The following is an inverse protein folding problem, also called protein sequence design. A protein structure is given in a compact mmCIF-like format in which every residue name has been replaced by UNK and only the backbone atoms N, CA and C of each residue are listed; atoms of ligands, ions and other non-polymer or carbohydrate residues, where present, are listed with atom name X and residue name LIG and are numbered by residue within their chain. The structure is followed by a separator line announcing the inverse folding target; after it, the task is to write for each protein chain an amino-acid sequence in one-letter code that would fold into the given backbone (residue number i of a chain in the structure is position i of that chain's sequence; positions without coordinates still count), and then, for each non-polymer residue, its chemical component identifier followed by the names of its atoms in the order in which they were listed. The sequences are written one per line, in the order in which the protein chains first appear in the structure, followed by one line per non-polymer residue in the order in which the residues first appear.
data_IF_539324593511
#
_entry.id   IF_539324593511
#
_cell.length_a   1.000
_cell.length_b   1.000
_cell.length_c   1.000
_cell.angle_alpha   90.00
_cell.angle_beta   90.00
_cell.angle_gamma   90.00
#
_symmetry.space_group_name_H-M   'P 1'
#
loop_
_entity.id
_entity.type
_entity.pdbx_description
1 polymer ?
2 non-polymer ?
3 non-polymer ?
4 water ?
#
# COMPACT_ATOMS: atom_id res chain seq x y z
N UNK A 1 15.65 -9.16 1.26
CA UNK A 1 15.00 -8.43 0.13
C UNK A 1 14.67 -6.97 0.47
N UNK A 2 14.14 -6.26 -0.53
CA UNK A 2 13.68 -4.89 -0.40
C UNK A 2 12.21 -4.94 0.01
N UNK A 3 11.89 -4.44 1.21
CA UNK A 3 10.48 -4.34 1.67
C UNK A 3 10.04 -2.92 1.41
N UNK A 4 8.95 -2.78 0.64
CA UNK A 4 8.48 -1.48 0.21
C UNK A 4 7.11 -1.24 0.73
N UNK A 5 6.87 -0.04 1.26
CA UNK A 5 5.53 0.43 1.53
C UNK A 5 4.99 1.15 0.30
N UNK A 6 3.69 1.00 0.06
CA UNK A 6 2.98 1.62 -1.04
C UNK A 6 1.70 2.18 -0.44
N UNK A 7 1.59 3.50 -0.29
CA UNK A 7 0.39 4.16 0.26
C UNK A 7 -0.09 5.44 -0.55
N UNK A 8 -1.40 5.66 -0.63
CA UNK A 8 -1.95 6.97 -1.03
C UNK A 8 -2.45 7.68 0.21
N UNK A 9 -2.12 8.95 0.40
CA UNK A 9 -2.63 9.66 1.60
C UNK A 9 -2.97 11.14 1.46
N UNK A 10 -3.92 11.55 2.29
CA UNK A 10 -4.39 12.91 2.53
C UNK A 10 -3.32 13.88 3.05
N UNK A 11 -3.60 15.17 2.96
CA UNK A 11 -2.72 16.16 3.59
C UNK A 11 -2.62 15.98 5.10
N UNK A 12 -3.64 15.41 5.73
CA UNK A 12 -3.56 15.00 7.15
C UNK A 12 -3.31 13.51 7.42
N UNK A 13 -2.62 12.84 6.48
CA UNK A 13 -2.27 11.37 6.54
C UNK A 13 -3.45 10.38 6.57
N UNK A 14 -4.67 10.84 6.25
CA UNK A 14 -5.85 9.97 6.17
C UNK A 14 -5.66 9.04 4.97
N UNK A 15 -5.86 7.72 5.16
CA UNK A 15 -5.85 6.74 4.02
C UNK A 15 -7.20 6.00 3.72
N UNK A 16 -8.18 6.09 4.62
CA UNK A 16 -9.46 5.46 4.41
C UNK A 16 -10.54 5.92 5.37
N UNK A 17 -11.79 5.70 4.97
CA UNK A 17 -12.93 6.17 5.73
C UNK A 17 -13.87 5.02 6.08
N UNK A 18 -14.45 4.38 5.07
CA UNK A 18 -15.46 3.36 5.35
C UNK A 18 -14.70 2.11 5.74
N UNK A 19 -14.47 1.31 4.72
CA UNK A 19 -13.48 0.28 4.71
C UNK A 19 -13.08 0.44 3.28
N UNK A 20 -12.85 1.70 2.94
CA UNK A 20 -12.77 2.15 1.56
C UNK A 20 -11.95 3.42 1.49
N UNK A 21 -11.47 3.73 0.29
CA UNK A 21 -10.82 5.00 0.05
C UNK A 21 -11.84 6.11 0.19
N UNK A 22 -11.45 7.24 0.81
CA UNK A 22 -12.31 8.43 0.89
C UNK A 22 -12.37 9.21 -0.43
N UNK A 23 -11.73 8.68 -1.47
CA UNK A 23 -11.75 9.28 -2.81
C UNK A 23 -11.90 8.21 -3.89
N UNK A 24 -12.04 8.64 -5.14
CA UNK A 24 -12.12 7.74 -6.30
C UNK A 24 -11.31 8.32 -7.48
N UNK A 25 -10.02 7.97 -7.55
CA UNK A 25 -9.08 8.49 -8.55
C UNK A 25 -8.53 7.36 -9.42
N UNK A 26 -9.17 7.08 -10.58
CA UNK A 26 -8.76 5.93 -11.41
C UNK A 26 -7.33 6.01 -11.96
N UNK A 27 -6.82 7.22 -12.20
CA UNK A 27 -5.46 7.38 -12.70
C UNK A 27 -4.40 7.05 -11.63
N UNK A 28 -4.75 7.24 -10.36
CA UNK A 28 -3.84 6.94 -9.26
C UNK A 28 -3.56 5.46 -9.25
N UNK A 29 -4.58 4.68 -9.60
CA UNK A 29 -4.54 3.23 -9.53
C UNK A 29 -3.57 2.66 -10.54
N UNK A 30 -3.09 3.50 -11.44
CA UNK A 30 -2.37 3.05 -12.64
C UNK A 30 -0.88 3.27 -12.48
N UNK A 31 -0.53 4.28 -11.68
CA UNK A 31 0.84 4.47 -11.29
C UNK A 31 1.18 3.29 -10.39
N UNK A 32 0.19 2.94 -9.58
CA UNK A 32 0.22 1.91 -8.57
C UNK A 32 0.30 0.55 -9.24
N UNK A 33 -0.50 0.39 -10.29
CA UNK A 33 -0.53 -0.83 -11.06
C UNK A 33 0.84 -1.08 -11.69
N UNK A 34 1.40 -0.06 -12.34
CA UNK A 34 2.65 -0.21 -13.10
C UNK A 34 3.86 -0.37 -12.18
N UNK A 35 3.87 0.31 -11.04
CA UNK A 35 4.96 0.16 -10.05
C UNK A 35 5.02 -1.26 -9.45
N UNK A 36 3.87 -1.81 -9.06
CA UNK A 36 3.81 -3.10 -8.34
C UNK A 36 3.79 -4.33 -9.26
N UNK A 37 3.62 -4.10 -10.55
CA UNK A 37 3.46 -5.16 -11.54
C UNK A 37 4.64 -6.12 -11.52
N UNK A 38 4.36 -7.40 -11.31
CA UNK A 38 5.40 -8.44 -11.29
C UNK A 38 5.96 -8.66 -9.89
N UNK A 39 5.21 -8.22 -8.89
CA UNK A 39 5.68 -8.24 -7.50
C UNK A 39 4.58 -8.61 -6.52
N UNK A 40 4.93 -9.37 -5.48
CA UNK A 40 3.92 -9.74 -4.49
C UNK A 40 3.39 -8.53 -3.73
N UNK A 41 2.10 -8.60 -3.40
CA UNK A 41 1.39 -7.54 -2.74
C UNK A 41 0.88 -8.19 -1.52
N UNK A 42 1.23 -7.59 -0.40
CA UNK A 42 0.84 -8.02 0.90
C UNK A 42 -0.17 -6.99 1.37
N UNK A 43 -1.34 -7.44 1.76
CA UNK A 43 -2.42 -6.55 2.09
C UNK A 43 -3.15 -7.21 3.21
N UNK A 44 -3.62 -6.39 4.16
CA UNK A 44 -4.36 -6.86 5.33
C UNK A 44 -5.69 -7.34 4.86
N UNK A 45 -6.36 -8.19 5.61
CA UNK A 45 -7.58 -8.71 4.98
C UNK A 45 -8.69 -7.70 4.86
N UNK A 46 -8.69 -6.70 5.74
CA UNK A 46 -9.60 -5.56 5.65
C UNK A 46 -9.38 -4.71 4.41
N UNK A 47 -8.12 -4.45 4.08
CA UNK A 47 -7.75 -3.92 2.78
C UNK A 47 -8.31 -4.76 1.66
N UNK A 48 -7.92 -6.03 1.60
CA UNK A 48 -8.44 -6.92 0.57
C UNK A 48 -9.94 -6.81 0.34
N UNK A 49 -10.74 -6.92 1.40
CA UNK A 49 -12.20 -6.84 1.26
C UNK A 49 -12.66 -5.51 0.66
N UNK A 50 -11.80 -4.50 0.72
CA UNK A 50 -12.05 -3.20 0.09
C UNK A 50 -11.72 -3.22 -1.41
N UNK A 51 -11.05 -4.29 -1.85
CA UNK A 51 -10.68 -4.49 -3.27
C UNK A 51 -11.55 -5.59 -3.88
N UNK A 52 -11.86 -6.61 -3.08
CA UNK A 52 -12.84 -7.63 -3.44
C UNK A 52 -12.41 -8.67 -4.47
N UNK A 53 -11.19 -8.55 -4.99
CA UNK A 53 -10.73 -9.41 -6.08
C UNK A 53 -9.21 -9.44 -6.17
N UNK A 54 -8.64 -10.54 -6.72
CA UNK A 54 -7.20 -10.62 -6.98
C UNK A 54 -6.79 -9.67 -8.11
N UNK A 55 -5.70 -8.94 -7.88
CA UNK A 55 -5.16 -7.99 -8.85
C UNK A 55 -4.14 -8.70 -9.76
N UNK A 56 -4.39 -8.72 -11.07
CA UNK A 56 -3.55 -9.56 -11.92
C UNK A 56 -2.06 -9.19 -11.97
N UNK A 57 -1.24 -10.18 -12.32
CA UNK A 57 0.21 -10.01 -12.54
C UNK A 57 1.08 -10.00 -11.30
N UNK A 58 0.46 -10.08 -10.13
CA UNK A 58 1.19 -10.01 -8.87
C UNK A 58 0.69 -11.12 -7.96
N UNK A 59 1.57 -11.62 -7.10
CA UNK A 59 1.20 -12.53 -6.02
C UNK A 59 0.49 -11.78 -4.90
N UNK A 60 -0.78 -12.10 -4.72
CA UNK A 60 -1.61 -11.47 -3.73
C UNK A 60 -1.57 -12.35 -2.50
N UNK A 61 -1.06 -11.75 -1.42
CA UNK A 61 -0.84 -12.37 -0.14
C UNK A 61 -1.67 -11.52 0.82
N UNK A 62 -2.54 -12.19 1.58
CA UNK A 62 -3.57 -11.56 2.42
C UNK A 62 -3.21 -11.97 3.85
N UNK A 63 -3.12 -10.99 4.75
CA UNK A 63 -2.77 -11.23 6.12
C UNK A 63 -4.02 -11.24 7.01
N UNK A 64 -4.27 -12.41 7.62
CA UNK A 64 -5.39 -12.64 8.52
C UNK A 64 -4.81 -13.50 9.58
N UNK A 65 -5.34 -13.38 10.80
CA UNK A 65 -5.22 -14.38 11.85
C UNK A 65 -6.16 -15.59 11.69
N UNK A 66 -7.08 -15.55 10.73
CA UNK A 66 -8.22 -16.53 10.66
C UNK A 66 -7.83 -17.81 9.87
N UNK A 67 -7.70 -18.93 10.59
CA UNK A 67 -7.19 -20.20 10.04
C UNK A 67 -8.00 -20.66 8.82
N UNK A 68 -9.23 -20.18 8.70
CA UNK A 68 -10.18 -20.71 7.73
C UNK A 68 -10.47 -19.77 6.59
N UNK A 69 -9.79 -18.63 6.56
CA UNK A 69 -9.94 -17.65 5.47
C UNK A 69 -9.21 -18.09 4.20
N UNK A 70 -9.97 -18.18 3.11
CA UNK A 70 -9.45 -18.52 1.79
C UNK A 70 -10.16 -17.74 0.72
N UNK A 71 -9.40 -17.28 -0.27
CA UNK A 71 -9.98 -16.73 -1.50
C UNK A 71 -9.20 -17.30 -2.67
N UNK A 72 -9.89 -17.89 -3.64
CA UNK A 72 -9.20 -18.45 -4.80
C UNK A 72 -8.48 -17.30 -5.49
N UNK A 73 -7.26 -17.57 -5.95
CA UNK A 73 -6.44 -16.53 -6.56
C UNK A 73 -5.66 -15.68 -5.57
N UNK A 74 -5.52 -16.15 -4.33
CA UNK A 74 -4.68 -15.44 -3.35
C UNK A 74 -4.03 -16.46 -2.40
N UNK A 75 -2.87 -16.11 -1.87
CA UNK A 75 -2.27 -16.90 -0.81
C UNK A 75 -2.73 -16.20 0.41
N UNK A 76 -2.46 -16.79 1.58
CA UNK A 76 -2.87 -16.28 2.86
C UNK A 76 -1.77 -16.57 3.88
N UNK A 77 -1.50 -15.62 4.77
CA UNK A 77 -0.43 -15.73 5.74
C UNK A 77 -0.99 -15.24 7.04
N UNK A 78 -0.74 -15.99 8.09
CA UNK A 78 -1.26 -15.73 9.39
C UNK A 78 -0.20 -15.03 10.25
N UNK A 79 0.82 -14.47 9.59
CA UNK A 79 2.07 -14.11 10.26
C UNK A 79 2.98 -13.24 9.41
N UNK A 80 3.76 -12.38 10.05
CA UNK A 80 4.87 -11.71 9.37
C UNK A 80 5.94 -12.73 8.90
N UNK A 81 6.31 -13.65 9.78
CA UNK A 81 7.23 -14.71 9.40
C UNK A 81 6.68 -15.62 8.28
N UNK A 82 5.38 -15.89 8.30
CA UNK A 82 4.78 -16.71 7.23
C UNK A 82 4.80 -15.94 5.90
N UNK A 83 4.58 -14.63 5.96
CA UNK A 83 4.77 -13.77 4.79
C UNK A 83 6.21 -13.88 4.29
N UNK A 84 7.20 -13.70 5.17
CA UNK A 84 8.57 -13.81 4.72
C UNK A 84 8.89 -15.21 4.21
N UNK A 85 8.27 -16.21 4.84
CA UNK A 85 8.50 -17.60 4.48
C UNK A 85 7.99 -17.82 3.06
N UNK A 86 6.80 -17.27 2.75
CA UNK A 86 6.25 -17.35 1.39
C UNK A 86 7.07 -16.55 0.34
N UNK A 87 7.67 -15.44 0.77
CA UNK A 87 8.42 -14.57 -0.14
C UNK A 87 9.91 -14.93 -0.15
N UNK A 88 10.18 -16.23 0.06
CA UNK A 88 11.50 -16.81 0.30
C UNK A 88 12.61 -16.28 -0.55
N UNK A 89 12.40 -16.26 -1.86
CA UNK A 89 13.46 -15.85 -2.80
C UNK A 89 13.04 -14.64 -3.63
N UNK A 90 12.21 -13.79 -3.04
CA UNK A 90 11.72 -12.58 -3.69
C UNK A 90 12.75 -11.46 -3.64
N UNK A 91 12.63 -10.51 -4.56
CA UNK A 91 13.55 -9.37 -4.66
C UNK A 91 13.01 -8.14 -3.94
N UNK A 92 11.76 -7.78 -4.24
CA UNK A 92 11.09 -6.66 -3.62
C UNK A 92 9.74 -7.16 -3.19
N UNK A 93 9.19 -6.52 -2.18
CA UNK A 93 7.93 -6.91 -1.60
C UNK A 93 7.17 -5.60 -1.33
N UNK A 94 5.92 -5.51 -1.79
CA UNK A 94 5.08 -4.32 -1.60
C UNK A 94 4.03 -4.46 -0.52
N UNK A 95 4.24 -3.73 0.57
CA UNK A 95 3.25 -3.67 1.61
C UNK A 95 2.21 -2.70 1.12
N UNK A 96 1.03 -3.26 0.84
CA UNK A 96 -0.02 -2.58 0.14
C UNK A 96 -1.01 -2.09 1.17
N UNK A 97 -0.65 -2.31 2.42
CA UNK A 97 -1.35 -1.70 3.49
C UNK A 97 -2.66 -2.23 3.96
N UNK A 98 -3.40 -1.28 4.52
CA UNK A 98 -4.09 -1.35 5.77
C UNK A 98 -3.04 -0.76 6.73
N UNK A 99 -3.42 0.15 7.63
CA UNK A 99 -2.46 0.66 8.64
C UNK A 99 -2.03 -0.42 9.62
N UNK A 100 -2.90 -1.37 9.94
CA UNK A 100 -2.49 -2.48 10.84
C UNK A 100 -1.32 -3.24 10.25
N UNK A 101 -1.37 -3.44 8.93
CA UNK A 101 -0.31 -4.07 8.20
C UNK A 101 0.92 -3.17 7.95
N UNK A 102 0.73 -1.85 7.81
CA UNK A 102 1.88 -0.96 7.73
C UNK A 102 2.57 -1.10 9.10
N UNK A 103 1.82 -1.05 10.19
CA UNK A 103 2.41 -1.31 11.51
C UNK A 103 3.22 -2.62 11.65
N UNK A 104 2.75 -3.75 11.09
CA UNK A 104 3.51 -5.00 11.24
C UNK A 104 4.88 -5.01 10.58
N UNK A 105 5.04 -4.26 9.51
CA UNK A 105 6.27 -4.37 8.71
C UNK A 105 7.20 -3.17 8.88
N UNK A 106 6.88 -2.30 9.83
CA UNK A 106 7.59 -1.06 10.08
C UNK A 106 9.07 -1.32 10.38
N UNK A 107 9.36 -2.40 11.14
CA UNK A 107 10.75 -2.75 11.45
C UNK A 107 11.54 -3.22 10.23
N UNK A 108 10.86 -3.59 9.15
CA UNK A 108 11.55 -4.17 8.02
C UNK A 108 11.62 -3.21 6.84
N UNK A 109 10.88 -2.10 6.91
CA UNK A 109 10.70 -1.24 5.71
C UNK A 109 12.04 -0.75 5.20
N UNK A 110 12.23 -0.86 3.89
CA UNK A 110 13.44 -0.39 3.21
C UNK A 110 13.13 0.84 2.35
N UNK A 111 11.91 0.97 1.82
CA UNK A 111 11.57 2.18 1.04
C UNK A 111 10.08 2.55 0.97
N UNK A 112 9.77 3.76 0.47
CA UNK A 112 8.43 4.31 0.57
C UNK A 112 7.82 4.89 -0.70
N UNK A 113 6.62 4.45 -1.06
CA UNK A 113 5.93 4.98 -2.24
C UNK A 113 4.65 5.64 -1.81
N UNK A 114 4.69 6.97 -1.78
CA UNK A 114 3.63 7.78 -1.19
C UNK A 114 3.08 8.77 -2.20
N UNK A 115 1.76 8.72 -2.38
CA UNK A 115 1.01 9.67 -3.13
C UNK A 115 0.50 10.63 -2.09
N UNK A 116 0.65 11.93 -2.30
CA UNK A 116 0.05 12.87 -1.35
C UNK A 116 -1.08 13.65 -2.01
N UNK A 117 -2.28 13.52 -1.47
CA UNK A 117 -3.42 14.26 -1.95
C UNK A 117 -3.47 15.57 -1.19
N UNK A 118 -3.54 16.68 -1.92
CA UNK A 118 -3.66 17.98 -1.29
C UNK A 118 -5.12 18.32 -1.18
N UNK A 119 -5.77 17.78 -0.15
CA UNK A 119 -7.18 18.00 0.13
C UNK A 119 -7.49 17.36 1.49
N UNK A 120 -8.48 17.87 2.19
CA UNK A 120 -8.87 17.25 3.44
C UNK A 120 -10.11 16.40 3.25
N UNK A 121 -9.95 15.09 3.40
CA UNK A 121 -11.08 14.19 3.50
C UNK A 121 -11.26 13.87 4.99
N UNK A 122 -12.50 13.76 5.44
CA UNK A 122 -12.77 13.36 6.83
C UNK A 122 -12.84 11.84 7.01
N UNK A 123 -11.69 11.16 6.87
CA UNK A 123 -11.58 9.69 7.03
C UNK A 123 -11.23 9.29 8.46
N UNK A 124 -10.94 8.00 8.68
CA UNK A 124 -10.71 7.50 10.06
C UNK A 124 -9.58 6.50 10.24
N UNK A 125 -9.03 5.99 9.16
CA UNK A 125 -7.82 5.24 9.29
C UNK A 125 -6.71 6.06 8.66
N UNK A 126 -5.60 6.12 9.39
CA UNK A 126 -4.48 6.98 9.05
C UNK A 126 -3.19 6.17 8.79
N UNK A 127 -2.31 6.67 7.94
CA UNK A 127 -1.01 6.08 7.79
C UNK A 127 -0.09 6.45 8.99
N UNK A 128 0.49 5.44 9.69
CA UNK A 128 1.32 5.72 10.85
C UNK A 128 2.50 6.64 10.58
N UNK A 129 2.83 7.43 11.59
CA UNK A 129 3.98 8.32 11.59
C UNK A 129 5.30 7.59 11.41
N UNK A 130 6.23 8.26 10.73
CA UNK A 130 7.50 7.63 10.43
C UNK A 130 8.76 8.42 10.75
N UNK A 131 9.85 7.66 10.91
CA UNK A 131 11.20 8.16 11.19
C UNK A 131 11.41 9.61 10.81
N UNK A 132 11.43 10.45 11.84
CA UNK A 132 12.01 11.78 11.74
C UNK A 132 13.41 11.54 11.19
N UNK A 133 13.95 12.52 10.44
CA UNK A 133 15.22 12.36 9.72
C UNK A 133 15.23 11.08 8.85
N UNK A 134 16.36 10.37 8.87
CA UNK A 134 16.51 9.06 8.23
C UNK A 134 16.32 9.11 6.71
N UNK A 135 15.18 8.60 6.27
CA UNK A 135 14.79 8.51 4.87
C UNK A 135 15.16 9.72 4.03
N UNK A 136 16.10 9.55 3.10
CA UNK A 136 16.39 10.56 2.09
C UNK A 136 15.46 10.37 0.92
N UNK A 137 14.92 11.47 0.39
CA UNK A 137 13.99 11.42 -0.74
C UNK A 137 14.73 11.14 -2.05
N UNK A 138 14.05 10.52 -3.02
CA UNK A 138 14.70 10.16 -4.29
C UNK A 138 13.87 10.49 -5.54
N UNK A 139 12.59 10.83 -5.35
CA UNK A 139 11.71 11.03 -6.49
C UNK A 139 10.51 11.90 -6.14
N UNK A 140 10.28 12.93 -6.94
CA UNK A 140 9.07 13.73 -6.86
C UNK A 140 8.48 13.95 -8.25
N UNK A 141 7.15 13.97 -8.32
CA UNK A 141 6.40 14.06 -9.58
C UNK A 141 4.92 14.37 -9.27
N UNK A 142 4.28 15.13 -10.15
CA UNK A 142 2.88 15.54 -9.98
C UNK A 142 1.90 14.72 -10.82
N UNK A 143 0.85 14.20 -10.23
CA UNK A 143 -0.12 13.46 -10.98
C UNK A 143 -1.14 14.30 -11.71
N UNK A 144 -2.25 13.68 -12.08
CA UNK A 144 -3.00 14.07 -13.22
C UNK A 144 -4.42 14.46 -12.85
N UNK A 145 -4.74 15.74 -12.99
CA UNK A 145 -6.06 16.21 -12.65
C UNK A 145 -7.02 16.42 -13.80
N UNK A 146 -8.25 16.03 -13.56
CA UNK A 146 -9.30 16.06 -14.57
C UNK A 146 -10.62 15.71 -13.90
N UNK A 147 -11.74 15.86 -14.63
CA UNK A 147 -13.00 15.27 -14.21
C UNK A 147 -12.74 13.76 -14.08
N UNK A 148 -12.90 13.22 -12.87
CA UNK A 148 -12.54 11.82 -12.64
C UNK A 148 -11.31 11.68 -11.74
N UNK A 149 -10.37 12.62 -11.85
CA UNK A 149 -9.23 12.74 -10.92
C UNK A 149 -9.09 14.18 -10.38
N UNK A 150 -10.19 14.77 -9.88
CA UNK A 150 -10.31 16.21 -9.72
C UNK A 150 -9.67 16.76 -8.45
N UNK A 151 -8.51 16.19 -8.09
CA UNK A 151 -7.72 16.60 -6.93
C UNK A 151 -6.27 16.77 -7.37
N UNK A 152 -5.55 17.68 -6.72
CA UNK A 152 -4.14 17.86 -7.03
C UNK A 152 -3.33 16.89 -6.16
N UNK A 153 -2.58 15.99 -6.79
CA UNK A 153 -1.83 14.96 -6.05
C UNK A 153 -0.43 14.69 -6.61
N UNK A 154 0.51 14.36 -5.71
CA UNK A 154 1.91 14.12 -6.07
C UNK A 154 2.53 12.78 -5.58
N UNK A 155 3.23 12.12 -6.49
CA UNK A 155 3.97 10.91 -6.20
C UNK A 155 5.33 11.25 -5.58
N UNK A 156 5.68 10.55 -4.50
CA UNK A 156 6.95 10.70 -3.78
C UNK A 156 7.54 9.32 -3.58
N UNK A 157 8.87 9.23 -3.53
CA UNK A 157 9.55 7.98 -3.21
C UNK A 157 10.76 8.28 -2.34
N UNK A 158 10.81 7.68 -1.16
CA UNK A 158 11.93 7.86 -0.23
C UNK A 158 12.65 6.53 -0.05
N UNK A 159 13.88 6.60 0.44
CA UNK A 159 14.69 5.43 0.71
C UNK A 159 15.51 5.70 1.96
N UNK A 160 15.70 4.67 2.77
CA UNK A 160 16.66 4.77 3.87
C UNK A 160 17.93 4.06 3.42
N UNK A 161 19.05 4.30 4.12
CA UNK A 161 20.33 3.68 3.73
C UNK A 161 20.79 2.54 4.67
X LIG B 1 -2.71 3.92 -3.72
X LIG B 1 -1.44 3.79 -3.28
X LIG B 1 -0.60 4.72 -3.68
X LIG B 1 -1.05 2.73 -2.48
X LIG B 1 -1.97 1.78 -2.10
X LIG B 1 -1.63 0.82 -1.23
X LIG B 1 -3.29 1.92 -2.54
X LIG B 1 -4.25 1.00 -2.20
X LIG B 1 -5.55 1.14 -2.63
X LIG B 1 -5.91 2.22 -3.44
X LIG B 1 -4.95 3.15 -3.81
X LIG B 1 -3.65 3.00 -3.35
X LIG B 1 -6.54 0.10 -2.19
X LIG B 1 -7.76 0.07 -2.94
X LIG B 1 -8.99 0.12 -2.11
X LIG B 1 -7.80 -1.25 -7.00
X LIG B 1 -9.02 -1.01 -6.35
X LIG B 1 -9.02 -0.59 -5.01
X LIG B 1 -7.80 -0.38 -4.32
X LIG B 1 -6.59 -0.61 -5.01
X LIG B 1 -6.60 -1.20 -6.27
X LIG B 1 -7.71 -1.68 -8.43
X LIG B 1 -8.76 -2.39 -9.07
X LIG B 1 -6.60 -1.33 -9.06
X LIG B 1 -6.20 -1.97 -10.30
X LIG B 1 -4.92 -2.74 -10.11
X LIG B 1 -3.94 -2.22 -9.51
X LIG B 1 -4.84 -3.92 -10.52
X LIG B 1 -6.09 -0.94 -11.44
X LIG B 1 -7.44 -0.33 -11.82
X LIG B 1 -8.54 -1.34 -12.12
X LIG B 1 -8.26 -2.51 -12.51
X LIG B 1 -9.76 -1.03 -12.00
X LIG C 1 -5.90 -3.72 7.29
X LIG C 1 -4.53 -3.50 7.88
X LIG C 1 -5.92 -3.53 5.81
X LIG C 1 -6.30 -5.22 7.62
X LIG C 1 -6.42 -5.54 8.98
X LIG C 1 -6.48 -7.04 9.16
X LIG C 1 -5.19 -7.61 9.06
X LIG C 1 -6.90 -7.38 10.59
X LIG C 1 -8.29 -7.20 10.77
X LIG C 1 -6.42 -8.82 10.68
X LIG C 1 -7.28 -9.66 9.93
X LIG C 1 -5.12 -8.75 9.89
X LIG C 1 -4.03 -8.67 10.89
X LIG C 1 -3.72 -7.60 11.69
X LIG C 1 -2.68 -7.99 12.47
X LIG C 1 -2.35 -9.27 12.19
X LIG C 1 -1.39 -10.14 12.70
X LIG C 1 -0.53 -9.74 13.66
X LIG C 1 -1.28 -11.42 12.18
X LIG C 1 -2.16 -11.85 11.19
X LIG C 1 -3.12 -10.98 10.72
X LIG C 1 -3.20 -9.71 11.20
X LIG C 1 -6.95 -2.82 8.08
X LIG C 1 -7.08 -1.24 8.36
X LIG C 1 -6.04 -0.81 9.29
X LIG C 1 -8.47 -0.99 8.72
X LIG C 1 -6.87 -0.59 6.92
X LIG C 1 -7.90 -0.73 5.97
X LIG C 1 -8.48 0.63 5.61
X LIG C 1 -7.47 1.45 5.05
X LIG C 1 -9.58 0.56 4.55
X LIG C 1 -10.39 1.71 4.67
X LIG C 1 -8.78 0.65 3.27
X LIG C 1 -9.54 1.14 2.21
X LIG C 1 -7.72 1.67 3.67
X LIG C 1 -6.49 1.56 2.87
X LIG C 1 -6.09 2.64 2.13
X LIG C 1 -4.92 2.58 1.36
X LIG C 1 -4.41 3.80 0.70
X LIG C 1 -3.12 3.78 0.12
X LIG C 1 -5.20 4.88 0.71
X LIG C 1 -4.17 1.42 1.35
X LIG C 1 -4.60 0.32 2.10
X LIG C 1 -5.76 0.41 2.87
X LIG C 1 -8.36 -10.63 10.64
X LIG C 1 -8.94 -11.46 9.56
X LIG C 1 -7.71 -11.54 11.65
X LIG C 1 -9.29 -9.72 11.40
#
# INVERSE_FOLDING_TARGET
MIVSFMVAMDENRVIGKDNNLPWRLPSELQYVKKTTMGHPLIMGRKNYEAIGRPLPGRRNIIVTRNEGYHVEGCEVAHSVEEVFELCKNEEEIFIFGGAQIYDLFLPYVDKLYITKIHHAFEGDTFFPEMDMTNWKEVFVEKGLTDEKNPYTYYYHVYEKQQ
MTX N1 C2 NA2 N3 C4 NA4 C4A N5 C6 C7 N8 C8A C9 N10 CM C11 C12 C13 C14 C15 C16 C O N CA CT O1 O2 CB CG CD OE1 OE2
NDP PA O1A O2A O5B C5B C4B O4B C3B O3B C2B O2B C1B N9A C8A N7A C5A C6A N6A N1A C2A N3A C4A O3 PN O1N O2N O5D C5D C4D O4D C3D O3D C2D O2D C1D N1N C2N C3N C7N O7N N7N C4N C5N C6N P2B O1X O2X O3X
#
